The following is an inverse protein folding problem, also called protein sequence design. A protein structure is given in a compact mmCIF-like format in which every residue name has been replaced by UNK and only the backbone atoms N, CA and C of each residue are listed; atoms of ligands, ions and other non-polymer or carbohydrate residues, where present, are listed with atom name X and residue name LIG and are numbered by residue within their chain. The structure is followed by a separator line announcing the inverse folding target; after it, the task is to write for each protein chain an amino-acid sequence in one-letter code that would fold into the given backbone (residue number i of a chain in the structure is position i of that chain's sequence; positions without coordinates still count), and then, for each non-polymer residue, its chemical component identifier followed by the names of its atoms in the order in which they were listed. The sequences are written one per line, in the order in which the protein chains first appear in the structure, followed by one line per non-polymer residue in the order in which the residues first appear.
data_IF_531552107778
#
_entry.id   IF_531552107778
#
_cell.length_a   1.000
_cell.length_b   1.000
_cell.length_c   1.000
_cell.angle_alpha   90.00
_cell.angle_beta   90.00
_cell.angle_gamma   90.00
#
_symmetry.space_group_name_H-M   'P 1'
#
loop_
_entity.id
_entity.type
_entity.pdbx_description
1 polymer ?
#
# COMPACT_ATOMS: atom_id res chain seq x y z
N UNK A 1 6.08 -5.89 13.56
CA UNK A 1 4.82 -5.12 13.64
C UNK A 1 4.80 -5.20 15.46
N UNK A 2 4.46 -5.62 16.46
CA UNK A 2 4.02 -6.14 17.86
C UNK A 2 4.95 -5.31 18.56
N UNK A 3 6.30 -5.72 18.54
CA UNK A 3 7.60 -5.39 19.14
C UNK A 3 7.70 -4.11 19.03
N UNK A 4 7.43 -3.28 18.08
CA UNK A 4 7.54 -2.21 17.30
C UNK A 4 6.44 -1.18 17.81
N UNK A 5 5.75 -1.70 18.49
CA UNK A 5 4.26 -0.64 18.30
C UNK A 5 3.94 -0.64 17.15
N UNK A 6 4.12 -0.72 16.01
CA UNK A 6 3.71 0.01 14.68
C UNK A 6 2.44 -1.23 13.90
N UNK A 7 1.21 -0.43 13.23
CA UNK A 7 0.34 -1.06 12.90
C UNK A 7 0.72 -1.55 11.25
N UNK A 8 1.10 -0.48 10.23
CA UNK A 8 1.80 -0.59 9.17
C UNK A 8 3.10 0.11 9.05
N UNK A 9 3.85 -0.46 7.82
CA UNK A 9 4.91 0.24 7.39
C UNK A 9 5.59 -0.82 6.57
N UNK A 10 6.42 0.10 5.73
CA UNK A 10 7.24 -0.67 4.07
C UNK A 10 8.08 -1.30 4.71
N UNK A 11 8.72 -2.30 4.99
CA UNK A 11 9.69 -3.72 5.28
C UNK A 11 10.61 -3.47 3.89
N UNK A 12 11.54 -3.38 3.67
CA UNK A 12 13.09 -3.31 2.97
C UNK A 12 13.90 -4.67 2.90
N UNK A 13 13.82 -5.85 2.36
CA UNK A 13 14.81 -6.81 2.29
C UNK A 13 15.30 -7.01 0.85
N UNK A 14 16.76 -7.40 0.84
CA UNK A 14 17.34 -8.02 -0.05
C UNK A 14 17.45 -9.46 0.15
N UNK A 15 17.69 -10.63 -1.26
CA UNK A 15 18.13 -11.50 -1.36
C UNK A 15 20.03 -11.46 -1.78
N UNK A 16 20.56 -12.44 -0.89
CA UNK A 16 22.10 -12.90 -0.93
C UNK A 16 21.77 -13.97 -2.67
N UNK A 17 23.49 -14.14 -2.90
CA UNK A 17 23.63 -15.12 -3.47
C UNK A 17 23.17 -16.73 -3.31
N UNK A 18 22.89 -16.78 -1.95
CA UNK A 18 22.72 -18.04 -1.01
C UNK A 18 21.04 -18.49 -0.59
N UNK A 19 20.34 -17.35 -1.29
CA UNK A 19 19.02 -17.29 -1.32
C UNK A 19 18.42 -16.69 -0.07
N UNK A 20 19.69 -16.31 0.68
CA UNK A 20 19.21 -15.47 2.30
C UNK A 20 18.21 -14.20 2.30
N UNK A 21 17.09 -14.40 3.00
CA UNK A 21 16.34 -13.26 2.76
C UNK A 21 17.23 -12.21 4.07
N UNK A 22 18.02 -10.85 3.65
CA UNK A 22 18.37 -10.05 4.65
C UNK A 22 17.18 -8.93 4.71
N UNK A 23 16.83 -8.84 6.40
CA UNK A 23 16.02 -7.69 6.68
C UNK A 23 17.22 -5.96 6.91
N UNK A 24 16.65 -4.98 6.09
CA UNK A 24 17.52 -3.81 5.90
C UNK A 24 16.40 -2.98 6.59
N UNK A 25 15.25 -2.79 6.69
CA UNK A 25 14.48 -1.45 7.85
C UNK A 25 13.05 -1.52 7.52
N UNK A 26 12.38 -1.00 8.40
CA UNK A 26 10.75 -0.47 8.54
C UNK A 26 11.26 0.98 8.53
N UNK A 27 10.24 1.23 7.79
CA UNK A 27 9.44 2.74 7.50
C UNK A 27 7.68 2.67 8.15
N UNK A 28 7.60 3.04 9.07
CA UNK A 28 6.62 3.01 9.61
C UNK A 28 5.56 3.99 8.53
N UNK A 29 5.66 4.65 7.65
CA UNK A 29 5.36 6.34 7.10
C UNK A 29 5.76 5.91 5.75
N UNK A 30 6.42 5.17 5.36
CA UNK A 30 6.73 5.31 4.09
C UNK A 30 5.71 5.08 3.17
N UNK A 31 6.72 5.36 1.75
CA UNK A 31 5.14 6.36 0.48
C UNK A 31 5.37 4.72 0.03
N UNK A 32 4.29 4.09 0.04
CA UNK A 32 4.30 2.58 -0.48
C UNK A 32 2.88 2.99 -1.73
N UNK A 33 2.59 4.42 -2.03
CA UNK A 33 0.96 3.80 -2.82
C UNK A 33 1.78 3.73 -4.50
N UNK A 34 3.46 4.29 -4.64
CA UNK A 34 3.77 3.68 -6.12
C UNK A 34 3.69 2.46 -6.47
N UNK A 35 3.42 0.96 -5.26
CA UNK A 35 3.42 -0.42 -5.22
C UNK A 35 2.61 -0.70 -6.31
N UNK A 36 1.20 -0.36 -5.89
CA UNK A 36 0.06 -0.57 -6.97
C UNK A 36 -0.13 0.07 -8.58
N UNK A 37 1.21 1.18 -8.60
CA UNK A 37 1.29 1.41 -10.04
C UNK A 37 2.24 0.32 -10.77
N UNK A 38 3.22 -0.23 -10.20
CA UNK A 38 4.07 -1.57 -10.62
C UNK A 38 3.09 -2.65 -10.84
N UNK A 39 2.25 -2.83 -9.39
CA UNK A 39 1.87 -4.21 -9.37
C UNK A 39 -0.03 -4.33 -8.94
N UNK A 40 -0.87 -3.67 -9.98
CA UNK A 40 -1.95 -3.33 -9.59
C UNK A 40 -3.02 -4.83 -9.19
N UNK A 41 -2.58 -5.80 -8.61
CA UNK A 41 -3.11 -7.13 -8.09
C UNK A 41 -2.91 -6.64 -7.05
N UNK A 42 -2.04 -5.78 -6.33
CA UNK A 42 -2.32 -6.01 -5.10
C UNK A 42 -3.38 -4.30 -4.47
N UNK A 43 -4.48 -4.62 -3.73
CA UNK A 43 -5.29 -3.68 -3.84
C UNK A 43 -4.78 -2.62 -2.55
N UNK A 44 -3.68 -2.22 -2.24
CA UNK A 44 -3.22 -1.26 -1.43
C UNK A 44 -3.71 -0.44 -1.33
N UNK A 45 -4.38 0.66 -2.04
CA UNK A 45 -5.25 1.36 -2.02
C UNK A 45 -6.83 1.28 -0.80
N UNK A 46 -7.22 0.38 -1.50
CA UNK A 46 -8.42 -0.22 -0.90
C UNK A 46 -8.19 -0.38 0.61
N UNK A 47 -6.88 -1.47 0.78
CA UNK A 47 -6.44 -1.86 2.24
C UNK A 47 -6.49 -0.53 3.28
N UNK A 48 -5.84 0.78 2.71
CA UNK A 48 -5.20 1.67 3.01
C UNK A 48 -6.80 2.82 3.42
N UNK A 49 -7.70 3.01 2.64
CA UNK A 49 -8.76 3.47 3.05
C UNK A 49 -9.16 2.54 4.49
N UNK A 50 -9.50 1.34 4.49
CA UNK A 50 -9.94 0.40 5.45
C UNK A 50 -9.14 0.74 6.98
N UNK A 51 -7.70 0.80 6.95
CA UNK A 51 -7.30 1.30 7.55
C UNK A 51 -7.17 2.69 8.11
N UNK A 52 -7.74 3.79 7.61
CA UNK A 52 -7.79 4.90 7.81
C UNK A 52 -9.14 4.91 8.39
N UNK A 53 -10.30 4.64 7.80
CA UNK A 53 -11.66 4.35 7.79
C UNK A 53 -11.78 3.45 9.79
N UNK A 54 -11.00 2.56 9.86
CA UNK A 54 -11.37 1.78 10.79
C UNK A 54 -10.62 2.60 12.32
N UNK A 55 -9.07 3.08 12.11
CA UNK A 55 -8.53 3.80 12.77
C UNK A 55 -8.26 2.48 14.10
N UNK A 56 -7.56 1.34 13.87
CA UNK A 56 -7.80 0.61 15.22
C UNK A 56 -6.17 0.12 15.44
N UNK A 57 -6.28 0.04 16.06
CA UNK A 57 -4.39 -0.42 16.65
C UNK A 57 -3.80 -1.66 16.38
N UNK A 58 -5.56 -2.59 16.15
CA UNK A 58 -5.46 -4.24 16.01
C UNK A 58 -5.53 -4.53 14.35
N UNK A 59 -5.82 -3.04 13.33
CA UNK A 59 -6.60 -3.16 12.36
C UNK A 59 -5.67 -4.33 11.61
N UNK A 60 -6.68 -5.49 10.84
CA UNK A 60 -6.64 -6.22 9.74
C UNK A 60 -6.89 -5.76 8.34
N UNK A 61 -6.91 -5.96 7.20
CA UNK A 61 -6.90 -5.59 6.15
C UNK A 61 -8.39 -6.62 6.02
N UNK A 62 -9.25 -6.57 5.67
CA UNK A 62 -10.04 -7.63 5.00
C UNK A 62 -10.66 -7.59 3.89
N UNK A 63 -10.35 -8.49 2.83
CA UNK A 63 -10.97 -8.41 1.25
C UNK A 63 -12.30 -8.02 1.26
N UNK A 64 -12.26 -7.47 0.22
CA UNK A 64 -13.51 -7.13 -0.70
C UNK A 64 -13.60 -7.79 -2.10
N UNK A 65 -14.75 -7.81 -2.31
CA UNK A 65 -15.23 -8.37 -3.85
C UNK A 65 -14.55 -7.93 -4.91
N UNK A 66 -14.33 -6.30 -4.94
CA UNK A 66 -14.28 -5.39 -5.78
C UNK A 66 -13.27 -4.25 -5.29
N UNK A 67 -11.96 -4.22 -4.79
CA UNK A 67 -11.45 -3.37 -4.19
C UNK A 67 -10.68 -2.49 -4.96
N UNK A 68 -11.14 -0.86 -4.37
CA UNK A 68 -11.10 0.48 -5.12
C UNK A 68 -9.62 0.44 -5.36
N UNK A 69 -9.29 0.06 -6.31
CA UNK A 69 -7.21 0.69 -7.05
C UNK A 69 -7.06 1.90 -7.52
N UNK A 70 -5.93 2.08 -7.17
CA UNK A 70 -4.97 3.59 -7.43
C UNK A 70 -5.61 3.94 -8.63
N UNK A 71 -5.70 3.09 -9.56
CA UNK A 71 -5.90 3.57 -10.99
C UNK A 71 -7.84 4.06 -10.89
N UNK A 72 -8.47 3.16 -10.56
CA UNK A 72 -9.60 3.81 -10.72
C UNK A 72 -9.34 5.40 -9.83
N UNK A 73 -9.03 5.34 -8.37
CA UNK A 73 -9.55 6.46 -7.79
C UNK A 73 -8.95 7.93 -8.80
N UNK A 74 -7.95 7.18 -9.25
CA UNK A 74 -7.52 8.03 -10.31
C UNK A 74 -7.83 9.13 -11.44
N UNK A 75 -8.71 7.83 -11.89
CA UNK A 75 -9.59 7.70 -13.23
C UNK A 75 -10.60 8.47 -12.70
N UNK A 76 -11.24 8.32 -12.03
CA UNK A 76 -12.66 8.98 -10.98
C UNK A 76 -12.49 10.43 -10.65
N UNK A 77 -10.92 10.93 -10.03
CA UNK A 77 -10.72 11.96 -9.89
C UNK A 77 -10.72 13.09 -11.02
N UNK A 78 -9.78 12.22 -11.91
CA UNK A 78 -9.94 13.04 -13.59
C UNK A 78 -10.95 13.29 -13.99
N UNK A 79 -12.47 12.23 -14.15
CA UNK A 79 -13.58 12.43 -14.73
C UNK A 79 -14.43 13.66 -13.95
N UNK A 80 -13.81 13.89 -12.42
CA UNK A 80 -14.81 14.91 -11.42
C UNK A 80 -13.76 16.30 -12.16
N UNK A 81 -12.41 16.14 -12.77
CA UNK A 81 -12.01 17.83 -13.44
C UNK A 81 -10.96 18.10 -12.68
N UNK A 82 -10.45 17.10 -11.85
CA UNK A 82 -9.19 17.27 -10.63
C UNK A 82 -7.76 16.89 -12.15
N UNK A 83 -6.76 18.24 -11.62
CA UNK A 83 -5.62 18.01 -12.21
C UNK A 83 -4.92 17.17 -11.77
N UNK A 84 -4.36 16.09 -12.24
CA UNK A 84 -3.75 14.58 -11.56
C UNK A 84 -2.45 14.26 -12.43
N UNK A 85 -1.04 14.09 -11.70
CA UNK A 85 -0.37 13.92 -12.69
C UNK A 85 0.51 12.48 -12.25
N UNK A 86 -0.18 11.66 -12.01
CA UNK A 86 0.27 9.84 -11.73
C UNK A 86 0.70 9.55 -13.25
N UNK A 87 1.47 9.11 -13.83
CA UNK A 87 1.59 8.33 -15.41
C UNK A 87 1.92 6.49 -14.59
N UNK A 88 0.92 5.54 -14.84
CA UNK A 88 0.69 4.34 -14.61
C UNK A 88 1.67 3.85 -15.89
N UNK A 89 2.58 2.96 -15.37
CA UNK A 89 3.10 2.01 -16.76
C UNK A 89 2.57 1.16 -17.41
#
# INVERSE_FOLDING_TARGET
MERLDIVSGGFDFIIDENDQWIFLEVNEAGQFMFIETWCQSIPLTEAFCQFVERADPQFEYEPVSQPLTLREAYEDAKRSGLETELVFP
#
